data_IF_276583194235
#
_entry.id   IF_276583194235
#
_cell.length_a   1.000
_cell.length_b   1.000
_cell.length_c   1.000
_cell.angle_alpha   90.00
_cell.angle_beta   90.00
_cell.angle_gamma   90.00
#
_symmetry.space_group_name_H-M   'P 1'
#
loop_
_entity.id
_entity.type
_entity.pdbx_description
1 polymer ?
#
# COMPACT_ATOMS: atom_id res chain seq x y z
N UNK A 1 21.89 46.59 46.52
CA UNK A 1 22.19 46.45 45.62
C UNK A 1 21.46 45.91 45.02
N UNK A 2 20.45 46.85 43.63
CA UNK A 2 19.50 45.95 42.97
C UNK A 2 19.00 45.05 42.61
N UNK A 3 17.91 44.24 42.65
CA UNK A 3 17.42 43.37 41.72
C UNK A 3 16.40 43.88 41.17
N UNK A 4 17.31 44.11 39.68
CA UNK A 4 17.09 44.24 38.33
C UNK A 4 15.80 42.84 37.70
N UNK A 5 14.47 42.81 38.41
CA UNK A 5 13.22 42.16 37.56
C UNK A 5 13.29 42.95 36.30
N UNK A 6 13.44 41.12 35.27
CA UNK A 6 13.39 41.48 33.40
C UNK A 6 12.20 40.85 33.27
N UNK A 7 11.20 41.56 33.17
CA UNK A 7 9.90 41.47 33.03
C UNK A 7 9.93 40.95 31.19
N UNK A 8 10.17 40.11 31.34
CA UNK A 8 10.41 39.45 29.72
C UNK A 8 8.39 39.26 29.16
N UNK A 9 7.87 40.51 28.86
CA UNK A 9 6.52 41.07 27.90
C UNK A 9 6.85 39.34 26.86
N UNK A 10 6.15 38.36 26.92
CA UNK A 10 5.32 37.35 26.35
C UNK A 10 4.21 37.88 25.29
N UNK A 11 4.70 38.52 24.65
CA UNK A 11 3.72 39.21 23.13
C UNK A 11 3.23 37.52 22.60
N UNK A 12 1.89 37.36 22.80
CA UNK A 12 0.56 36.37 22.47
C UNK A 12 1.29 35.85 20.87
N UNK A 13 1.21 34.55 20.85
CA UNK A 13 1.63 33.82 19.63
C UNK A 13 0.58 33.59 19.25
N UNK A 14 0.52 34.49 18.20
CA UNK A 14 -1.27 33.86 17.12
C UNK A 14 -0.82 32.73 16.59
N UNK A 15 -1.99 31.85 17.39
CA UNK A 15 -2.08 30.50 16.98
C UNK A 15 -2.34 30.44 15.50
N UNK A 16 -1.88 29.58 14.56
CA UNK A 16 -2.47 29.32 12.93
C UNK A 16 -3.97 29.19 13.59
N UNK A 17 -4.49 30.05 12.24
CA UNK A 17 -5.89 30.04 12.47
C UNK A 17 -6.73 28.51 12.24
N UNK A 18 -6.32 27.39 11.45
CA UNK A 18 -6.28 25.90 11.64
C UNK A 18 -6.77 25.51 12.21
N UNK A 19 -7.09 25.83 14.09
CA UNK A 19 -7.52 25.22 15.07
C UNK A 19 -8.94 26.45 15.31
N UNK A 20 -9.73 26.77 14.26
CA UNK A 20 -10.87 27.64 15.07
C UNK A 20 -12.18 26.69 15.32
N UNK A 21 -12.08 27.05 16.66
CA UNK A 21 -13.68 26.68 17.23
C UNK A 21 -14.90 26.46 16.41
N UNK A 22 -15.90 25.51 17.03
CA UNK A 22 -16.75 25.06 16.20
C UNK A 22 -17.41 26.01 15.47
N UNK A 23 -18.30 25.64 14.40
CA UNK A 23 -19.14 26.14 13.15
C UNK A 23 -20.02 26.82 13.92
N UNK A 24 -20.69 28.41 13.07
CA UNK A 24 -21.51 29.14 13.44
C UNK A 24 -22.89 28.59 13.10
N UNK A 25 -24.06 28.53 13.95
CA UNK A 25 -25.59 28.61 13.43
C UNK A 25 -25.75 28.51 12.23
N UNK A 26 -24.85 29.28 11.47
CA UNK A 26 -25.88 29.84 9.79
C UNK A 26 -25.04 28.80 9.17
N UNK A 27 -23.15 28.41 9.49
CA UNK A 27 -22.73 27.60 8.85
C UNK A 27 -23.13 26.51 8.84
N UNK A 28 -23.60 26.00 9.38
CA UNK A 28 -24.68 24.12 9.86
C UNK A 28 -25.32 24.13 8.72
N UNK A 29 -25.37 22.78 8.08
CA UNK A 29 -26.24 22.30 7.28
C UNK A 29 -27.36 21.62 7.99
N UNK A 30 -29.02 21.99 7.42
CA UNK A 30 -29.44 21.18 7.96
C UNK A 30 -29.87 19.40 6.75
N UNK A 31 -29.85 18.10 7.65
CA UNK A 31 -30.47 17.37 6.99
C UNK A 31 -32.27 17.49 7.01
N UNK A 32 -32.19 16.89 5.56
CA UNK A 32 -33.72 17.53 4.83
C UNK A 32 -34.50 16.19 5.60
N UNK A 33 -33.66 14.89 6.04
CA UNK A 33 -34.61 13.91 6.53
C UNK A 33 -34.87 13.90 8.07
N UNK A 34 -34.22 14.15 8.68
CA UNK A 34 -34.25 14.15 10.28
C UNK A 34 -34.35 15.99 10.89
N UNK A 35 -34.33 16.96 9.82
CA UNK A 35 -34.06 18.10 10.33
C UNK A 35 -32.95 18.96 11.18
N UNK A 36 -32.05 17.98 11.83
CA UNK A 36 -30.81 18.10 12.57
C UNK A 36 -29.89 18.58 11.98
N UNK A 37 -29.00 20.15 12.78
CA UNK A 37 -28.15 20.93 11.72
C UNK A 37 -27.05 19.88 12.13
N UNK A 38 -26.00 19.77 11.19
CA UNK A 38 -24.17 19.32 10.88
C UNK A 38 -23.62 20.21 10.97
N UNK A 39 -21.98 20.05 11.24
CA UNK A 39 -21.22 20.45 10.72
C UNK A 39 -20.99 20.37 8.92
N UNK A 40 -20.70 21.04 8.19
CA UNK A 40 -20.76 21.51 7.06
C UNK A 40 -19.35 20.91 6.12
N UNK A 41 -18.47 20.52 6.98
CA UNK A 41 -17.46 19.42 6.74
C UNK A 41 -18.05 17.93 6.25
N UNK A 42 -19.15 17.43 6.98
CA UNK A 42 -19.54 16.03 6.72
C UNK A 42 -20.27 16.31 5.34
N UNK A 43 -20.42 14.72 4.86
CA UNK A 43 -21.77 14.37 3.88
C UNK A 43 -22.54 14.28 3.45
N UNK A 44 -22.32 13.35 5.26
CA UNK A 44 -23.64 12.18 5.72
C UNK A 44 -23.96 12.75 7.30
N UNK A 45 -25.16 12.80 7.38
CA UNK A 45 -25.92 13.23 8.98
C UNK A 45 -25.57 12.57 9.84
N UNK A 46 -24.97 12.71 10.79
CA UNK A 46 -24.27 12.62 12.37
C UNK A 46 -25.47 11.89 13.04
N UNK A 47 -26.97 11.89 12.61
CA UNK A 47 -27.99 11.58 13.35
C UNK A 47 -28.71 10.22 12.88
N UNK A 48 -28.72 10.54 11.06
CA UNK A 48 -29.59 9.47 10.55
C UNK A 48 -28.96 9.25 9.33
N UNK A 49 -27.84 9.30 9.44
CA UNK A 49 -26.82 8.94 8.17
C UNK A 49 -27.29 9.62 6.87
N UNK A 50 -28.35 10.24 6.35
CA UNK A 50 -29.12 10.15 4.89
C UNK A 50 -27.82 11.39 4.81
N UNK A 51 -27.54 11.37 3.55
CA UNK A 51 -26.73 12.21 2.64
C UNK A 51 -27.53 13.82 3.12
N UNK A 52 -26.51 14.41 2.84
CA UNK A 52 -26.71 16.40 3.35
C UNK A 52 -26.62 16.63 2.18
N UNK A 53 -27.42 18.07 1.85
CA UNK A 53 -27.80 19.08 0.63
C UNK A 53 -25.68 19.52 0.11
N UNK A 54 -25.86 19.68 -0.93
CA UNK A 54 -24.43 20.11 -1.35
C UNK A 54 -24.87 21.45 -1.39
N UNK A 55 -24.40 22.38 -0.94
CA UNK A 55 -24.21 23.60 -0.99
C UNK A 55 -22.79 24.12 -1.46
N UNK A 56 -22.56 25.38 -2.51
CA UNK A 56 -21.56 25.85 -2.54
C UNK A 56 -20.19 26.39 -1.39
N UNK A 57 -20.95 27.06 0.30
CA UNK A 57 -20.27 26.81 1.37
C UNK A 57 -19.98 25.50 1.75
N UNK A 58 -20.90 24.75 1.84
CA UNK A 58 -20.69 23.08 2.42
C UNK A 58 -19.51 22.66 1.29
N UNK A 59 -19.35 22.64 -0.28
CA UNK A 59 -18.31 21.97 -0.89
C UNK A 59 -17.19 22.19 -0.17
N UNK A 60 -16.57 23.27 -0.17
CA UNK A 60 -15.69 24.32 0.11
C UNK A 60 -15.06 23.54 1.31
N UNK A 61 -15.68 23.25 2.55
CA UNK A 61 -15.30 22.99 3.77
C UNK A 61 -15.50 21.50 3.88
N UNK A 62 -16.18 20.32 2.85
CA UNK A 62 -16.10 19.16 2.86
C UNK A 62 -14.82 18.26 3.19
N UNK A 63 -14.70 17.73 3.92
CA UNK A 63 -13.39 16.77 4.03
C UNK A 63 -13.58 15.44 3.92
N UNK A 64 -12.50 14.41 3.08
CA UNK A 64 -13.08 13.44 2.76
C UNK A 64 -12.66 11.98 4.63
N UNK A 65 -13.42 11.24 4.39
CA UNK A 65 -13.88 10.78 5.13
C UNK A 65 -12.89 9.32 5.20
N UNK A 66 -11.70 9.82 4.97
CA UNK A 66 -10.68 8.00 5.38
C UNK A 66 -10.38 7.66 6.44
N UNK A 67 -11.15 6.64 5.90
CA UNK A 67 -11.02 5.21 7.54
C UNK A 67 -10.40 4.29 6.46
N UNK A 68 -9.14 3.49 7.27
CA UNK A 68 -8.92 2.18 6.98
C UNK A 68 -9.84 1.38 6.19
N UNK A 69 -9.62 0.77 4.95
CA UNK A 69 -10.42 -0.57 4.98
C UNK A 69 -9.82 -1.93 5.04
N UNK A 70 -10.91 -2.37 5.79
CA UNK A 70 -10.27 -3.60 5.78
C UNK A 70 -10.09 -4.67 4.62
N UNK A 71 -9.25 -6.00 5.07
CA UNK A 71 -8.60 -6.60 4.22
C UNK A 71 -9.43 -6.85 2.56
N UNK A 72 -11.05 -7.31 3.01
CA UNK A 72 -11.85 -8.34 2.07
C UNK A 72 -12.54 -6.84 1.59
N UNK A 73 -12.38 -5.68 1.75
CA UNK A 73 -13.03 -4.19 1.01
C UNK A 73 -12.73 -3.82 -0.36
N UNK A 74 -13.26 -3.30 -0.96
CA UNK A 74 -12.80 -2.94 -2.72
C UNK A 74 -12.45 -1.24 -2.01
N UNK A 75 -11.59 -1.12 -2.36
CA UNK A 75 -11.69 0.73 -2.60
C UNK A 75 -11.42 1.38 -4.22
N UNK A 76 -11.14 2.43 -3.84
CA UNK A 76 -10.60 3.14 -5.04
C UNK A 76 -9.42 3.98 -4.27
N UNK A 77 -8.44 4.03 -4.98
CA UNK A 77 -6.84 4.31 -4.96
C UNK A 77 -6.50 5.80 -5.40
N UNK A 78 -6.22 6.48 -4.77
CA UNK A 78 -5.82 7.52 -5.27
C UNK A 78 -4.54 7.70 -5.46
N UNK A 79 -4.09 8.00 -6.98
CA UNK A 79 -2.51 7.76 -7.23
C UNK A 79 -2.25 9.01 -7.90
N UNK A 80 -0.99 9.49 -6.74
CA UNK A 80 -0.10 10.78 -7.23
C UNK A 80 0.60 10.12 -8.53
N UNK A 81 0.20 10.69 -9.19
CA UNK A 81 1.21 10.42 -11.02
C UNK A 81 2.82 11.73 -10.51
N UNK A 82 3.94 11.46 -11.01
CA UNK A 82 4.98 11.96 -11.57
C UNK A 82 4.79 13.48 -11.69
N UNK A 83 5.01 14.77 -10.62
CA UNK A 83 4.75 15.96 -10.74
C UNK A 83 6.46 16.26 -10.69
N UNK A 84 6.33 17.75 -10.52
CA UNK A 84 7.70 18.72 -10.43
C UNK A 84 7.05 19.19 -8.58
N UNK A 85 7.84 18.94 -7.67
CA UNK A 85 7.27 19.75 -6.39
C UNK A 85 8.02 21.48 -6.99
N UNK A 86 6.60 22.04 -7.06
CA UNK A 86 6.25 23.29 -6.75
C UNK A 86 6.67 24.42 -5.56
N UNK A 87 6.98 25.41 -5.88
CA UNK A 87 6.89 26.38 -4.34
C UNK A 87 5.42 26.17 -3.57
N UNK A 88 4.54 26.06 -4.40
CA UNK A 88 2.67 25.87 -3.95
C UNK A 88 2.53 24.95 -2.73
N UNK A 89 3.65 23.85 -3.42
CA UNK A 89 3.10 22.34 -2.44
C UNK A 89 4.20 22.31 -0.82
N UNK A 90 5.33 23.44 -1.29
CA UNK A 90 6.58 23.21 0.12
C UNK A 90 5.64 24.04 0.92
N UNK A 91 4.63 25.42 0.84
CA UNK A 91 4.00 26.14 1.67
C UNK A 91 2.47 25.00 2.67
N UNK A 92 2.06 24.22 1.77
CA UNK A 92 1.05 23.25 1.81
C UNK A 92 0.85 21.84 2.32
N UNK A 93 2.20 21.54 2.52
CA UNK A 93 2.25 20.66 3.36
C UNK A 93 0.90 20.25 4.67
N UNK A 94 1.04 20.60 5.23
CA UNK A 94 0.18 20.75 6.83
C UNK A 94 -0.92 20.47 6.48
N UNK A 95 -1.61 21.34 5.29
CA UNK A 95 -3.18 21.20 4.82
C UNK A 95 -3.24 19.38 4.01
N UNK A 96 -2.51 19.15 3.52
CA UNK A 96 -2.23 18.27 2.39
C UNK A 96 -1.89 16.91 3.08
N UNK A 97 -1.19 17.02 4.14
CA UNK A 97 -0.91 16.01 5.01
C UNK A 97 -2.24 15.80 5.99
N UNK A 98 -2.71 16.66 6.53
CA UNK A 98 -3.97 16.90 7.23
C UNK A 98 -5.31 16.47 6.33
N UNK A 99 -5.29 16.44 5.30
CA UNK A 99 -6.45 16.25 4.37
C UNK A 99 -6.68 14.28 3.70
N UNK A 100 -4.99 14.07 3.73
CA UNK A 100 -4.61 12.61 3.57
C UNK A 100 -4.86 11.84 5.39
N UNK A 101 -4.65 12.37 5.77
CA UNK A 101 -4.49 11.72 6.88
C UNK A 101 -2.87 11.11 7.13
N UNK A 102 -1.67 11.70 6.83
CA UNK A 102 -0.55 11.25 6.53
C UNK A 102 0.06 11.98 7.28
N UNK A 103 1.17 11.40 7.64
CA UNK A 103 2.33 12.30 8.46
C UNK A 103 2.91 12.98 7.39
N UNK A 104 3.36 14.29 7.54
CA UNK A 104 4.42 15.24 6.41
C UNK A 104 5.67 14.61 6.11
N UNK A 105 6.49 13.83 7.49
CA UNK A 105 7.37 13.24 6.21
C UNK A 105 6.75 11.87 5.14
N UNK A 106 5.79 11.33 5.44
CA UNK A 106 5.54 9.86 4.94
C UNK A 106 4.54 11.00 3.39
N UNK A 107 4.43 11.93 3.26
CA UNK A 107 3.86 12.63 2.09
C UNK A 107 5.11 12.76 1.13
N UNK A 108 5.75 13.58 1.76
CA UNK A 108 7.19 14.25 1.61
C UNK A 108 7.98 12.85 0.76
N UNK A 109 8.06 11.95 1.43
CA UNK A 109 8.23 10.74 0.88
C UNK A 109 8.15 10.31 -0.48
N UNK A 110 6.60 10.16 -0.03
CA UNK A 110 5.80 9.74 -1.37
C UNK A 110 6.02 10.62 -2.80
N UNK A 111 6.08 11.91 -2.36
CA UNK A 111 6.22 12.64 -3.43
C UNK A 111 8.12 12.51 -3.89
N UNK A 112 8.74 13.02 -3.00
CA UNK A 112 10.14 12.48 -3.43
C UNK A 112 10.67 11.62 -4.43
N UNK A 113 9.68 10.10 -3.97
CA UNK A 113 9.71 8.76 -4.76
C UNK A 113 9.87 9.23 -6.32
N UNK A 114 9.06 10.18 -6.85
CA UNK A 114 8.61 10.58 -8.44
C UNK A 114 8.12 9.39 -9.06
N UNK A 115 7.34 8.37 -8.58
CA UNK A 115 6.77 7.54 -8.63
C UNK A 115 5.30 7.71 -8.72
N UNK A 116 4.50 6.70 -9.15
CA UNK A 116 3.10 6.60 -9.51
C UNK A 116 2.48 5.80 -8.45
N UNK A 117 2.29 6.72 -7.18
CA UNK A 117 2.13 6.14 -6.18
C UNK A 117 0.89 6.41 -5.29
N UNK A 118 0.09 5.64 -3.85
CA UNK A 118 -1.67 5.72 -3.49
C UNK A 118 -1.11 7.20 -2.97
N UNK A 119 -1.71 7.74 -2.59
CA UNK A 119 -2.14 8.76 -1.22
C UNK A 119 -2.73 8.65 -0.51
N UNK A 120 -4.03 7.94 -0.87
CA UNK A 120 -5.04 7.50 -0.10
C UNK A 120 -5.56 5.98 -0.91
N UNK A 121 -7.00 5.58 -0.13
CA UNK A 121 -7.59 4.13 -0.57
C UNK A 121 -9.08 4.71 0.28
N UNK A 122 -9.85 5.19 -0.21
CA UNK A 122 -11.18 5.59 -0.26
C UNK A 122 -11.97 4.32 -0.46
N UNK A 123 -13.16 4.49 0.61
CA UNK A 123 -14.13 3.62 0.64
C UNK A 123 -15.37 3.77 -0.62
N UNK A 124 -15.56 5.11 -0.69
CA UNK A 124 -16.59 5.38 -2.48
C UNK A 124 -15.86 6.09 -3.60
N UNK A 125 -16.32 5.67 -4.67
CA UNK A 125 -15.66 6.75 -6.08
C UNK A 125 -15.93 8.20 -5.88
N UNK A 126 -17.08 8.79 -5.23
CA UNK A 126 -17.21 10.01 -4.63
C UNK A 126 -15.94 10.35 -3.57
N UNK A 127 -15.77 9.64 -2.92
CA UNK A 127 -15.13 10.27 -1.66
C UNK A 127 -13.65 10.31 -2.40
N UNK A 128 -12.73 9.08 -3.11
CA UNK A 128 -11.57 9.24 -4.02
C UNK A 128 -11.94 10.82 -4.91
N UNK A 129 -12.94 11.06 -5.43
CA UNK A 129 -13.24 11.97 -6.18
C UNK A 129 -12.68 13.57 -5.54
N UNK A 130 -13.60 12.92 -3.89
CA UNK A 130 -13.53 14.47 -3.58
C UNK A 130 -11.60 14.79 -2.85
N UNK A 131 -11.07 14.04 -3.00
CA UNK A 131 -10.05 13.61 -2.53
C UNK A 131 -8.94 14.46 -3.48
N UNK A 132 -9.36 14.13 -4.96
CA UNK A 132 -8.58 14.58 -5.90
C UNK A 132 -9.14 15.72 -6.44
N UNK A 133 -10.12 16.51 -6.19
CA UNK A 133 -10.63 17.50 -6.42
C UNK A 133 -10.17 19.18 -5.02
N UNK A 134 -9.90 18.13 -3.86
CA UNK A 134 -9.67 18.98 -2.77
C UNK A 134 -7.48 19.24 -3.23
N UNK A 135 -7.24 18.15 -3.78
CA UNK A 135 -5.47 17.86 -4.14
C UNK A 135 -4.95 18.87 -5.17
N UNK A 136 -5.74 19.07 -6.37
CA UNK A 136 -5.94 19.45 -7.54
C UNK A 136 -5.20 21.07 -7.60
N UNK A 137 -5.85 21.81 -6.70
CA UNK A 137 -5.28 23.18 -6.49
C UNK A 137 -3.79 22.87 -5.86
N UNK A 138 -2.98 22.35 -5.34
CA UNK A 138 -1.76 22.02 -4.87
C UNK A 138 -0.66 21.93 -6.24
N UNK A 139 -1.61 21.80 -7.67
CA UNK A 139 -1.07 21.08 -8.83
C UNK A 139 -0.14 19.72 -8.60
N UNK A 140 -0.79 18.90 -7.97
CA UNK A 140 -1.01 17.50 -7.67
C UNK A 140 -1.53 16.97 -8.73
N UNK A 141 -0.94 16.24 -9.67
CA UNK A 141 -1.50 15.55 -10.87
C UNK A 141 -1.66 13.64 -10.02
N UNK A 142 -2.94 13.64 -10.25
CA UNK A 142 -3.72 12.27 -9.71
C UNK A 142 -4.89 11.92 -10.50
N UNK A 143 -4.66 10.12 -10.38
CA UNK A 143 -5.44 9.56 -10.69
C UNK A 143 -6.29 8.74 -9.79
N UNK A 144 -7.57 8.33 -10.13
CA UNK A 144 -8.35 7.52 -9.11
C UNK A 144 -8.22 6.32 -9.46
N UNK A 145 -8.03 4.80 -9.30
CA UNK A 145 -7.83 3.42 -10.15
C UNK A 145 -8.62 2.82 -8.77
N UNK A 146 -9.71 2.21 -8.89
CA UNK A 146 -10.37 0.75 -8.21
C UNK A 146 -9.85 -0.21 -8.52
N UNK A 147 -10.15 -0.95 -6.88
CA UNK A 147 -9.10 -2.10 -7.19
C UNK A 147 -9.77 -3.22 -7.87
N UNK A 148 -11.24 -3.25 -8.51
CA UNK A 148 -11.50 -4.04 -9.06
C UNK A 148 -10.43 -3.54 -10.51
N UNK A 149 -9.97 -2.63 -11.10
CA UNK A 149 -8.96 -2.47 -12.05
C UNK A 149 -7.72 -3.06 -12.07
N UNK A 150 -7.02 -3.01 -10.84
CA UNK A 150 -5.96 -4.01 -10.07
C UNK A 150 -6.27 -5.48 -10.33
N UNK A 151 -6.98 -5.80 -9.90
CA UNK A 151 -7.86 -7.18 -10.11
C UNK A 151 -7.00 -8.24 -8.89
N UNK A 152 -6.91 -7.54 -7.90
CA UNK A 152 -5.87 -7.91 -6.57
C UNK A 152 -6.32 -9.42 -5.99
N UNK A 153 -7.34 -9.77 -6.12
CA UNK A 153 -7.99 -10.73 -5.61
C UNK A 153 -8.69 -11.73 -6.21
N UNK A 154 -8.74 -11.61 -7.63
CA UNK A 154 -9.40 -12.26 -8.63
C UNK A 154 -8.59 -12.38 -9.44
N UNK A 155 -7.69 -11.98 -9.68
CA UNK A 155 -6.42 -12.29 -10.49
C UNK A 155 -5.09 -13.05 -9.77
N UNK A 156 -4.94 -14.01 -9.21
CA UNK A 156 -4.21 -14.76 -8.50
C UNK A 156 -2.59 -14.65 -9.43
N UNK A 157 -1.59 -14.08 -9.02
CA UNK A 157 -0.27 -14.48 -9.70
C UNK A 157 0.08 -15.85 -9.97
N UNK A 158 0.30 -16.36 -10.92
CA UNK A 158 0.61 -17.71 -11.36
C UNK A 158 2.07 -18.22 -10.45
N UNK A 159 2.25 -18.38 -9.92
CA UNK A 159 3.33 -19.27 -9.29
C UNK A 159 3.60 -19.99 -9.83
N UNK A 160 5.38 -19.75 -10.70
CA UNK A 160 5.98 -20.76 -11.37
C UNK A 160 7.16 -21.51 -10.72
N UNK A 161 7.55 -22.30 -10.73
CA UNK A 161 8.59 -23.49 -10.43
C UNK A 161 9.89 -23.53 -11.07
N UNK A 162 9.87 -23.36 -12.62
CA UNK A 162 11.05 -23.41 -13.21
C UNK A 162 10.29 -22.56 -14.75
N UNK A 163 11.06 -22.90 -15.77
CA UNK A 163 11.38 -22.04 -17.08
C UNK A 163 12.08 -22.43 -17.71
N UNK A 164 11.95 -23.05 -19.00
CA UNK A 164 12.74 -23.32 -20.00
C UNK A 164 13.19 -21.94 -20.97
N UNK A 165 14.12 -21.51 -21.21
CA UNK A 165 14.43 -20.65 -22.51
C UNK A 165 14.15 -21.11 -23.84
N UNK A 166 13.83 -20.81 -24.79
CA UNK A 166 13.83 -21.42 -26.45
C UNK A 166 14.13 -19.48 -27.00
N UNK A 167 14.14 -19.94 -28.36
CA UNK A 167 14.64 -18.75 -29.18
C UNK A 167 13.71 -18.06 -29.33
N UNK A 168 12.42 -17.91 -29.32
CA UNK A 168 11.58 -16.80 -29.65
C UNK A 168 10.34 -17.13 -28.55
N UNK A 169 10.59 -17.69 -27.48
CA UNK A 169 9.59 -18.23 -26.38
C UNK A 169 10.24 -18.58 -24.90
N UNK A 170 9.51 -18.41 -24.38
CA UNK A 170 10.26 -19.04 -22.80
C UNK A 170 8.91 -20.17 -22.66
N UNK A 171 9.17 -21.21 -22.17
CA UNK A 171 8.41 -21.98 -21.82
C UNK A 171 7.83 -22.05 -19.55
N UNK A 172 7.10 -22.06 -19.80
CA UNK A 172 7.02 -21.66 -17.87
C UNK A 172 5.94 -22.86 -17.32
N UNK A 173 6.46 -23.50 -16.11
CA UNK A 173 6.24 -24.46 -15.55
C UNK A 173 5.17 -24.05 -14.35
N UNK A 174 3.96 -24.40 -13.93
CA UNK A 174 3.38 -23.58 -12.70
C UNK A 174 4.20 -24.58 -11.79
N UNK A 175 4.21 -23.89 -10.53
CA UNK A 175 3.85 -24.91 -9.09
C UNK A 175 2.71 -25.49 -9.00
N UNK A 176 1.49 -25.70 -9.25
CA UNK A 176 0.75 -25.85 -9.19
C UNK A 176 0.23 -27.51 -9.98
N UNK A 177 1.19 -27.96 -10.55
CA UNK A 177 1.25 -28.75 -11.39
C UNK A 177 0.49 -28.89 -12.35
N UNK A 178 -0.73 -27.77 -13.06
CA UNK A 178 -0.60 -27.17 -14.18
C UNK A 178 0.14 -27.96 -15.83
N UNK A 179 -0.50 -27.65 -16.39
CA UNK A 179 0.22 -28.05 -17.96
C UNK A 179 1.08 -26.70 -18.25
N UNK A 180 2.48 -27.19 -18.54
CA UNK A 180 3.22 -25.85 -19.26
C UNK A 180 2.61 -24.80 -19.78
N UNK A 181 2.74 -23.27 -19.79
CA UNK A 181 2.81 -22.31 -20.73
C UNK A 181 3.35 -22.17 -21.68
N UNK A 182 3.47 -21.84 -23.09
CA UNK A 182 4.64 -21.15 -23.36
C UNK A 182 4.04 -19.91 -23.77
N UNK A 183 5.31 -18.38 -24.15
CA UNK A 183 4.98 -17.35 -23.70
C UNK A 183 6.21 -16.58 -24.92
N UNK A 184 5.74 -16.04 -25.56
CA UNK A 184 6.69 -15.01 -26.87
C UNK A 184 7.40 -14.21 -26.23
N UNK A 185 8.74 -14.40 -26.67
CA UNK A 185 9.31 -12.89 -26.08
C UNK A 185 8.67 -11.62 -26.36
N UNK A 186 7.95 -11.30 -27.34
CA UNK A 186 7.48 -10.40 -27.48
C UNK A 186 5.95 -9.83 -27.23
N UNK A 187 5.61 -10.47 -26.74
CA UNK A 187 3.64 -10.28 -25.60
C UNK A 187 4.91 -10.02 -24.45
N UNK A 188 5.70 -10.31 -23.94
CA UNK A 188 6.04 -9.83 -22.59
C UNK A 188 5.78 -8.27 -22.66
N UNK A 189 5.18 -7.60 -21.76
CA UNK A 189 5.23 -6.12 -21.58
C UNK A 189 5.38 -5.72 -20.26
N UNK A 190 5.66 -5.75 -19.36
CA UNK A 190 6.54 -5.74 -18.10
C UNK A 190 6.76 -6.67 -17.22
N UNK A 191 7.95 -6.48 -16.26
CA UNK A 191 8.68 -6.94 -15.49
C UNK A 191 8.73 -6.36 -14.31
N UNK A 192 8.25 -6.59 -13.38
CA UNK A 192 8.21 -6.42 -11.89
C UNK A 192 9.10 -6.75 -10.80
N UNK A 193 9.83 -6.29 -10.37
CA UNK A 193 11.12 -7.04 -9.55
C UNK A 193 10.78 -6.77 -7.85
N UNK A 194 11.25 -7.29 -7.25
CA UNK A 194 10.98 -6.92 -5.61
C UNK A 194 11.34 -7.95 -4.71
N UNK A 195 11.46 -7.65 -3.52
CA UNK A 195 11.72 -9.02 -2.53
C UNK A 195 10.39 -8.73 -1.58
N UNK A 196 9.51 -10.25 -1.09
CA UNK A 196 9.13 -10.51 -0.48
C UNK A 196 9.77 -10.87 0.99
N UNK A 197 9.02 -9.58 2.03
CA UNK A 197 9.67 -10.39 3.02
C UNK A 197 8.23 -10.55 4.70
N UNK A 198 8.61 -11.63 5.10
CA UNK A 198 8.04 -12.32 5.65
C UNK A 198 8.72 -12.37 7.49
N UNK A 199 7.87 -12.24 8.01
CA UNK A 199 8.17 -12.13 9.48
C UNK A 199 7.06 -12.74 10.17
N UNK A 200 7.43 -14.12 10.73
CA UNK A 200 6.55 -14.58 11.64
C UNK A 200 7.48 -14.94 13.28
N UNK A 201 6.38 -13.78 14.06
CA UNK A 201 6.71 -14.09 15.74
C UNK A 201 5.40 -15.01 16.30
N UNK A 202 6.63 -16.19 17.02
CA UNK A 202 5.67 -17.15 17.94
C UNK A 202 5.89 -16.96 19.29
N UNK A 203 4.55 -16.45 20.26
CA UNK A 203 4.61 -16.40 21.67
C UNK A 203 4.24 -17.62 21.80
N UNK A 204 5.24 -18.39 23.27
CA UNK A 204 4.24 -19.11 23.67
C UNK A 204 4.22 -18.54 25.39
N UNK A 205 2.77 -18.45 25.88
CA UNK A 205 2.86 -18.09 26.75
C UNK A 205 1.98 -19.35 28.32
N UNK A 206 2.38 -18.97 29.10
CA UNK A 206 1.82 -20.00 30.87
C UNK A 206 0.52 -19.11 31.32
N UNK A 207 -0.04 -19.95 31.74
CA UNK A 207 -1.43 -19.07 32.76
C UNK A 207 -0.34 -18.79 33.86
N UNK A 208 -0.09 -17.22 34.45
CA UNK A 208 0.27 -17.65 35.59
C UNK A 208 0.04 -17.81 37.05
N UNK A 209 0.04 -18.69 38.54
CA UNK A 209 -0.92 -18.94 39.06
C UNK A 209 -0.88 -17.98 39.89
N UNK A 210 -0.61 -16.65 40.16
CA UNK A 210 -0.93 -15.55 40.71
C UNK A 210 -1.22 -14.15 39.71
N UNK A 211 -1.00 -14.67 38.64
CA UNK A 211 -1.63 -12.77 38.34
C UNK A 211 -2.51 -13.16 37.13
N UNK A 212 -3.68 -12.42 36.72
CA UNK A 212 -4.09 -12.25 35.63
C UNK A 212 -4.07 -11.97 34.03
N UNK A 213 -2.45 -12.07 34.03
CA UNK A 213 -1.67 -11.93 32.90
C UNK A 213 -1.07 -13.37 32.65
N UNK A 214 -0.90 -13.51 31.30
CA UNK A 214 0.16 -14.74 31.07
C UNK A 214 1.44 -14.42 31.03
N UNK A 215 2.33 -14.96 31.57
CA UNK A 215 3.58 -15.22 31.38
C UNK A 215 3.92 -15.41 30.10
N UNK A 216 4.73 -14.86 29.66
CA UNK A 216 5.52 -15.27 28.13
C UNK A 216 6.70 -16.03 28.69
N UNK A 217 6.48 -17.35 28.11
CA UNK A 217 8.01 -17.90 28.75
C UNK A 217 9.13 -18.63 27.10
N UNK A 218 8.32 -18.46 25.91
CA UNK A 218 9.92 -18.20 25.05
C UNK A 218 8.84 -17.74 23.97
N UNK A 219 9.97 -16.82 22.93
CA UNK A 219 9.69 -15.54 21.98
C UNK A 219 10.38 -16.40 21.02
N UNK A 220 9.70 -16.84 19.71
CA UNK A 220 10.58 -17.25 18.53
C UNK A 220 10.49 -15.98 17.53
N UNK A 221 11.67 -15.69 16.52
CA UNK A 221 11.37 -14.88 15.46
C UNK A 221 11.94 -15.45 14.77
N UNK A 222 10.84 -15.58 13.19
CA UNK A 222 11.34 -16.50 11.89
C UNK A 222 11.53 -14.83 11.02
N UNK A 223 12.64 -14.70 9.81
CA UNK A 223 12.47 -13.72 8.81
C UNK A 223 12.62 -14.61 7.76
N UNK A 224 11.84 -13.94 6.31
CA UNK A 224 12.31 -14.58 5.42
C UNK A 224 12.05 -13.33 4.42
N UNK A 225 13.44 -13.31 3.47
CA UNK A 225 13.09 -12.13 2.83
C UNK A 225 14.03 -12.89 1.24
N UNK A 226 12.45 -12.59 0.01
CA UNK A 226 12.80 -13.71 -1.17
C UNK A 226 12.59 -12.83 -2.44
N UNK A 227 13.71 -13.12 -3.31
CA UNK A 227 13.60 -12.01 -4.17
C UNK A 227 12.16 -12.55 -5.18
N UNK A 228 11.49 -11.60 -5.76
CA UNK A 228 10.48 -12.10 -6.82
C UNK A 228 10.23 -11.73 -8.06
N UNK A 229 9.72 -12.00 -9.10
CA UNK A 229 9.30 -10.90 -10.39
C UNK A 229 8.21 -11.78 -10.80
N UNK A 230 7.23 -10.42 -11.10
CA UNK A 230 6.36 -10.47 -11.79
C UNK A 230 6.69 -10.64 -13.22
N UNK A 231 6.38 -11.19 -14.19
CA UNK A 231 5.93 -10.85 -15.43
C UNK A 231 4.26 -11.37 -16.41
N UNK A 232 4.12 -9.84 -16.67
CA UNK A 232 2.80 -9.81 -17.54
C UNK A 232 3.16 -9.76 -19.08
N UNK A 233 1.85 -10.28 -19.80
CA UNK A 233 2.07 -10.63 -21.05
C UNK A 233 0.73 -9.26 -21.20
N UNK A 234 0.31 -9.76 -22.64
CA UNK A 234 -0.45 -8.26 -23.41
C UNK A 234 -1.91 -9.13 -23.02
N UNK A 235 -2.33 -10.43 -23.35
CA UNK A 235 -3.48 -10.88 -23.36
C UNK A 235 -3.90 -11.40 -21.73
N UNK A 236 -3.21 -11.10 -21.09
CA UNK A 236 -3.57 -11.60 -19.36
C UNK A 236 -3.40 -10.19 -18.43
N UNK A 237 -4.65 -10.70 -17.31
CA UNK A 237 -4.48 -9.29 -16.13
C UNK A 237 -3.72 -10.17 -15.30
N UNK A 238 -3.71 -11.56 -14.90
CA UNK A 238 -3.30 -12.68 -14.39
C UNK A 238 -1.31 -12.58 -14.90
N UNK A 239 -0.55 -12.02 -13.89
CA UNK A 239 1.30 -12.15 -14.04
C UNK A 239 1.23 -13.54 -13.38
N UNK A 240 2.62 -13.89 -13.98
CA UNK A 240 3.49 -14.99 -13.68
C UNK A 240 4.14 -14.67 -12.91
N UNK A 241 4.51 -15.36 -11.62
CA UNK A 241 5.45 -15.01 -10.59
C UNK A 241 6.11 -15.74 -10.08
N UNK A 242 7.65 -15.31 -9.91
CA UNK A 242 8.78 -16.33 -9.57
C UNK A 242 9.24 -16.09 -8.20
N UNK A 243 9.29 -16.68 -7.72
CA UNK A 243 9.76 -16.54 -6.14
C UNK A 243 10.99 -17.25 -5.65
N UNK A 244 11.90 -16.51 -5.61
CA UNK A 244 13.91 -17.46 -5.95
C UNK A 244 14.32 -18.45 -4.91
N UNK A 245 13.09 -18.82 -3.75
CA UNK A 245 13.78 -19.85 -3.21
C UNK A 245 12.96 -21.08 -3.17
N UNK A 246 12.51 -21.06 -4.01
CA UNK A 246 11.22 -22.19 -4.70
C UNK A 246 12.03 -22.60 -6.32
N UNK A 247 12.55 -21.95 -6.84
CA UNK A 247 12.58 -21.76 -8.07
C UNK A 247 13.94 -22.61 -8.90
N UNK A 248 13.86 -23.00 -9.45
CA UNK A 248 14.70 -24.44 -10.34
C UNK A 248 15.37 -23.23 -11.52
N UNK A 249 16.67 -22.97 -11.28
CA UNK A 249 17.39 -21.97 -11.96
C UNK A 249 18.28 -22.55 -13.74
N UNK A 250 17.81 -23.66 -13.27
CA UNK A 250 18.31 -24.75 -14.70
C UNK A 250 18.37 -24.49 -15.95
N UNK A 251 17.28 -23.14 -16.58
CA UNK A 251 16.72 -22.19 -17.64
C UNK A 251 18.34 -21.59 -17.62
N UNK A 252 19.29 -21.31 -16.76
CA UNK A 252 20.04 -20.65 -17.00
C UNK A 252 21.61 -21.67 -17.51
N UNK A 253 21.26 -23.04 -17.77
CA UNK A 253 22.04 -23.98 -18.07
C UNK A 253 23.63 -23.53 -17.66
N UNK A 254 25.00 -23.70 -18.86
CA UNK A 254 26.36 -23.16 -18.00
C UNK A 254 26.59 -22.16 -17.31
N UNK A 255 25.40 -20.76 -17.29
CA UNK A 255 25.86 -19.74 -16.47
C UNK A 255 24.66 -19.76 -15.24
N UNK A 256 24.20 -20.99 -14.93
CA UNK A 256 23.75 -20.70 -13.34
C UNK A 256 24.82 -21.07 -12.33
N UNK A 257 25.20 -20.40 -11.16
CA UNK A 257 25.78 -20.36 -9.71
C UNK A 257 25.01 -20.90 -9.03
N UNK A 258 25.98 -21.34 -8.13
CA UNK A 258 25.16 -22.47 -6.87
C UNK A 258 24.49 -21.08 -5.74
N UNK A 259 24.41 -19.89 -5.74
CA UNK A 259 23.37 -18.68 -5.44
C UNK A 259 22.88 -18.38 -6.17
N UNK A 260 21.74 -18.85 -4.99
CA UNK A 260 20.14 -18.39 -5.98
C UNK A 260 20.01 -16.73 -6.18
N UNK A 261 20.58 -15.87 -5.34
CA UNK A 261 21.19 -14.19 -5.65
C UNK A 261 20.97 -14.16 -7.33
N UNK A 262 22.54 -15.13 -7.24
CA UNK A 262 22.86 -14.69 -8.44
C UNK A 262 22.28 -15.03 -9.54
N UNK A 263 21.48 -16.09 -9.58
CA UNK A 263 20.94 -16.97 -10.60
C UNK A 263 19.55 -15.83 -10.78
N UNK A 264 19.06 -15.31 -9.98
CA UNK A 264 17.91 -14.46 -10.02
C UNK A 264 18.61 -13.63 -10.67
N UNK A 265 19.25 -12.37 -10.27
CA UNK A 265 19.87 -11.53 -10.89
C UNK A 265 19.87 -11.93 -12.67
N UNK A 266 21.17 -13.26 -12.85
CA UNK A 266 21.29 -13.18 -14.57
C UNK A 266 19.86 -13.65 -14.89
N UNK A 267 18.90 -13.98 -14.27
CA UNK A 267 18.08 -14.63 -15.13
C UNK A 267 17.13 -13.43 -15.85
N UNK A 268 16.87 -12.15 -14.56
CA UNK A 268 15.93 -11.08 -14.63
C UNK A 268 17.09 -9.88 -16.00
N UNK A 269 18.58 -10.05 -15.75
CA UNK A 269 19.17 -9.75 -17.41
C UNK A 269 18.59 -10.57 -18.42
N UNK A 270 18.69 -12.11 -18.52
CA UNK A 270 18.15 -12.55 -19.84
C UNK A 270 16.48 -12.22 -20.20
N UNK A 271 15.77 -12.02 -19.20
CA UNK A 271 15.12 -11.53 -19.63
C UNK A 271 14.88 -10.16 -20.19
N UNK A 272 15.60 -9.00 -19.51
CA UNK A 272 16.01 -7.56 -19.89
C UNK A 272 16.49 -7.73 -21.50
N UNK A 273 17.42 -8.52 -22.12
CA UNK A 273 18.29 -8.79 -23.23
C UNK A 273 16.79 -9.72 -24.10
N UNK A 274 16.20 -10.03 -23.74
CA UNK A 274 15.02 -11.38 -24.70
C UNK A 274 14.10 -10.48 -24.87
N UNK A 275 13.34 -9.75 -23.84
CA UNK A 275 11.75 -9.48 -24.07
C UNK A 275 12.18 -8.06 -24.11
N UNK A 276 12.87 -7.34 -25.01
CA UNK A 276 13.50 -5.98 -25.26
C UNK A 276 12.51 -4.86 -25.54
N UNK A 277 11.05 -5.55 -25.51
CA UNK A 277 10.00 -4.43 -25.70
C UNK A 277 9.22 -4.50 -24.71
N UNK A 278 9.57 -5.24 -23.43
CA UNK A 278 8.55 -4.92 -22.24
C UNK A 278 9.63 -4.48 -21.53
N UNK A 279 8.75 -3.21 -20.92
CA UNK A 279 9.14 -2.62 -19.64
C UNK A 279 10.08 -3.12 -18.32
N UNK A 280 11.01 -2.83 -17.99
CA UNK A 280 11.60 -3.29 -16.44
C UNK A 280 11.06 -2.18 -15.04
N UNK A 281 10.79 -2.53 -14.46
CA UNK A 281 10.76 -1.89 -13.43
C UNK A 281 11.20 -2.59 -11.75
N UNK A 282 12.02 -1.87 -11.37
CA UNK A 282 13.20 -2.38 -10.41
C UNK A 282 12.73 -1.51 -9.03
N UNK A 283 11.76 -0.41 -8.98
CA UNK A 283 11.61 0.67 -8.18
C UNK A 283 10.62 0.49 -6.98
N UNK A 284 10.25 -0.99 -6.64
CA UNK A 284 9.28 -1.69 -5.19
C UNK A 284 10.11 -1.16 -4.07
N UNK A 285 11.44 -1.90 -4.20
CA UNK A 285 12.20 -1.93 -2.71
C UNK A 285 12.53 -0.93 -2.48
N UNK A 286 12.64 0.03 -3.41
CA UNK A 286 12.98 1.29 -3.25
C UNK A 286 11.68 2.21 -2.44
N UNK A 287 10.60 2.04 -2.67
CA UNK A 287 9.39 2.63 -2.60
C UNK A 287 8.72 2.21 -1.47
N UNK A 288 8.84 0.93 -1.16
CA UNK A 288 7.47 0.11 -0.11
C UNK A 288 7.84 0.56 0.87
N UNK A 289 8.65 1.43 1.52
CA UNK A 289 8.20 2.62 2.55
C UNK A 289 7.13 3.50 2.83
N UNK A 290 7.48 4.09 1.31
CA UNK A 290 6.39 4.80 1.12
C UNK A 290 5.13 4.42 0.94
N UNK A 291 4.77 3.48 0.28
CA UNK A 291 4.06 2.89 0.15
C UNK A 291 3.01 2.19 1.10
N UNK A 292 3.57 2.44 2.67
CA UNK A 292 3.28 1.28 3.73
C UNK A 292 1.89 2.12 4.24
N UNK A 293 1.71 3.63 4.46
CA UNK A 293 0.72 4.31 5.25
C UNK A 293 -1.01 4.30 4.28
N UNK A 294 -0.68 3.96 3.09
CA UNK A 294 -2.00 3.78 2.22
C UNK A 294 -2.29 2.48 2.00
N UNK A 295 -1.12 1.63 1.64
CA UNK A 295 -1.10 -0.13 1.47
C UNK A 295 0.05 -1.10 2.38
N UNK A 296 -0.36 -1.10 3.60
CA UNK A 296 0.04 -1.06 4.78
C UNK A 296 0.76 -2.81 4.42
N UNK A 297 1.71 -3.30 5.20
CA UNK A 297 1.60 -4.82 5.43
C UNK A 297 0.59 -5.46 5.99
N UNK A 298 0.30 -6.93 5.44
CA UNK A 298 -0.94 -7.51 6.24
C UNK A 298 -0.07 -8.22 7.39
N UNK A 299 -0.80 -8.29 8.25
CA UNK A 299 -0.41 -8.77 9.62
C UNK A 299 -1.70 -10.15 9.79
N UNK A 300 -1.48 -10.85 9.95
CA UNK A 300 -2.19 -11.51 10.69
C UNK A 300 -1.94 -12.43 12.17
N UNK A 301 -2.43 -12.90 13.02
CA UNK A 301 -2.55 -13.35 14.20
C UNK A 301 -3.52 -14.61 14.37
N UNK A 302 -2.54 -15.80 14.63
CA UNK A 302 -3.28 -17.03 15.04
C UNK A 302 -2.72 -17.65 16.04
N UNK A 303 -4.02 -18.15 16.73
CA UNK A 303 -3.77 -19.52 18.03
C UNK A 303 -2.92 -20.67 17.36
N UNK A 304 -1.82 -21.53 17.83
CA UNK A 304 -1.25 -22.31 16.94
C UNK A 304 -1.89 -23.55 18.45
N UNK A 305 -2.93 -22.89 19.43
CA UNK A 305 -3.53 -23.84 20.18
C UNK A 305 -2.94 -24.39 21.57
N UNK A 306 -3.30 -24.96 22.42
CA UNK A 306 -2.84 -25.98 23.65
C UNK A 306 -1.49 -26.47 23.54
N UNK A 307 -0.46 -26.75 24.14
CA UNK A 307 1.00 -27.45 23.92
C UNK A 307 0.46 -27.94 25.85
N UNK A 308 1.00 -29.31 25.66
CA UNK A 308 1.00 -29.46 27.01
C UNK A 308 2.45 -30.03 27.50
N UNK A 309 3.11 -29.80 28.09
CA UNK A 309 4.11 -30.63 28.58
C UNK A 309 3.98 -30.99 30.28
N UNK A 310 4.62 -31.97 30.55
CA UNK A 310 4.45 -32.80 31.70
C UNK A 310 4.10 -31.97 33.13
N UNK A 311 3.21 -31.72 33.42
CA UNK A 311 2.35 -31.18 34.24
C UNK A 311 1.59 -29.58 33.95
N UNK A 312 2.36 -29.40 32.90
CA UNK A 312 1.99 -27.66 31.96
C UNK A 312 1.37 -27.20 31.11
N UNK A 313 0.37 -26.36 30.76
CA UNK A 313 -0.30 -26.05 29.74
C UNK A 313 0.25 -24.69 29.16
N UNK A 314 0.48 -24.96 27.90
CA UNK A 314 0.96 -23.42 27.71
C UNK A 314 -0.23 -23.19 26.12
N UNK A 315 0.07 -22.16 26.18
CA UNK A 315 -0.78 -21.28 24.70
C UNK A 315 0.25 -21.23 23.40
N UNK A 316 -0.03 -21.35 22.44
CA UNK A 316 1.23 -20.74 21.57
C UNK A 316 0.15 -19.98 20.63
N UNK A 317 0.87 -18.68 19.94
CA UNK A 317 0.18 -17.40 19.27
C UNK A 317 1.29 -17.35 18.31
N UNK A 318 1.18 -17.23 16.99
CA UNK A 318 1.67 -16.96 16.04
C UNK A 318 1.15 -15.27 15.33
N UNK A 319 2.26 -14.92 15.05
CA UNK A 319 1.47 -13.38 14.43
C UNK A 319 2.60 -13.41 13.17
N UNK A 320 2.29 -13.28 11.83
CA UNK A 320 2.93 -13.14 10.46
C UNK A 320 2.87 -12.10 10.14
N UNK A 321 3.46 -11.00 9.81
CA UNK A 321 3.52 -10.02 8.62
C UNK A 321 3.89 -10.13 7.45
N UNK A 322 3.58 -9.79 6.29
CA UNK A 322 3.66 -9.81 5.17
C UNK A 322 3.78 -8.47 3.66
N UNK A 323 4.35 -8.53 3.16
CA UNK A 323 4.37 -7.50 2.37
C UNK A 323 3.79 -7.71 0.94
N UNK A 324 3.26 -9.21 0.73
CA UNK A 324 3.15 -9.69 -0.18
C UNK A 324 2.30 -9.14 -1.64
N UNK A 325 0.79 -8.79 -0.27
CA UNK A 325 -0.08 -7.86 -0.70
C UNK A 325 0.10 -6.82 -1.65
N UNK A 326 0.68 -5.78 -0.55
CA UNK A 326 1.70 -4.74 -1.24
C UNK A 326 2.70 -4.66 -2.23
N UNK A 327 3.38 -5.84 -2.40
CA UNK A 327 3.91 -5.69 -3.97
C UNK A 327 2.75 -6.22 -5.21
N UNK A 328 2.03 -6.99 -4.82
CA UNK A 328 0.89 -7.48 -5.53
C UNK A 328 -0.35 -6.14 -5.84
N UNK A 329 -0.49 -5.26 -5.39
CA UNK A 329 -1.07 -3.89 -5.33
C UNK A 329 -0.13 -3.38 -6.25
N UNK A 330 1.09 -3.36 -6.03
CA UNK A 330 2.24 -2.12 -6.73
C UNK A 330 2.39 -2.57 -8.57
N UNK A 331 2.50 -3.85 -8.10
CA UNK A 331 2.93 -4.87 -9.46
C UNK A 331 1.64 -4.51 -10.48
N UNK A 332 0.61 -4.75 -10.06
CA UNK A 332 -0.88 -4.23 -10.55
C UNK A 332 -0.93 -2.50 -11.27
N UNK A 333 -0.72 -2.16 -10.00
CA UNK A 333 -0.95 -0.73 -10.43
C UNK A 333 0.16 -0.51 -11.58
N UNK A 334 1.50 -0.64 -11.56
CA UNK A 334 2.58 -0.57 -12.87
C UNK A 334 2.32 -0.87 -14.03
N UNK A 335 1.22 -2.25 -13.86
CA UNK A 335 0.32 -2.51 -15.72
C UNK A 335 -0.88 -1.86 -15.81
N UNK A 336 -1.23 -1.43 -14.87
CA UNK A 336 -2.52 -0.32 -15.16
C UNK A 336 -2.44 0.68 -15.68
N UNK A 337 -1.01 1.45 -15.22
CA UNK A 337 -0.73 2.40 -15.42
C UNK A 337 -0.11 2.27 -16.89
N UNK A 338 0.94 0.95 -17.39
CA UNK A 338 1.30 0.86 -18.79
C UNK A 338 -0.02 1.03 -19.87
N UNK A 339 -0.92 0.46 -19.41
CA UNK A 339 -2.00 0.30 -20.44
C UNK A 339 -3.04 2.00 -20.31
N UNK A 340 -3.20 2.77 -19.37
CA UNK A 340 -3.70 3.52 -18.97
C UNK A 340 -3.61 4.94 -18.98
N UNK A 341 -2.03 5.34 -19.30
CA UNK A 341 -1.30 6.52 -18.84
C UNK A 341 -1.43 7.81 -19.98
N UNK A 342 -2.02 7.00 -21.43
CA UNK A 342 -2.22 7.72 -22.13
C UNK A 342 -3.93 8.30 -21.99
N UNK A 343 -4.50 8.02 -21.08
CA UNK A 343 -5.79 9.34 -21.12
C UNK A 343 -5.67 9.88 -19.82
#
# INVERSE_FOLDING_TARGET
MSNDDEDVSREPIEAPESLQRGFALEQMVTCEECLRANPPTRTTCLYCSAALPETEASAELRRPTLRRLEKWERGFNVVLLPCEAGDSLETAWTEISGLLRLQEEELKSIVAAREPLPLARASTFKEAALVEDRLKPFGLKLIVVPDEDLAVDEKIPKRLRALRFEQDSLVAYPTSGAEASSLRWDEITLLVTGRLFVRRIVVEERRARRSAENEIRDAREFTSDEAVLDIYHKDSMACLRISANNFDFSCLGATKSLIAAENFARMVETFRARASRARLDETYNRVRNALAPVWPMDQQTESLGLRREIGKLSTEEATTSSNETQFTRYSRLRRYLLYNSDR
#
